data_IF_311285432745
#
_entry.id   IF_311285432745
#
_cell.length_a   1.000
_cell.length_b   1.000
_cell.length_c   1.000
_cell.angle_alpha   90.00
_cell.angle_beta   90.00
_cell.angle_gamma   90.00
#
_symmetry.space_group_name_H-M   'P 1'
#
loop_
_entity.id
_entity.type
_entity.pdbx_description
1 polymer ?
#
# COMPACT_ATOMS: atom_id res chain seq x y z
N UNK A 1 2.47 -3.65 -6.57
CA UNK A 1 3.27 -3.14 -7.85
C UNK A 1 3.45 -1.75 -7.07
N UNK A 2 4.89 -1.37 -6.69
CA UNK A 2 4.83 0.12 -6.56
C UNK A 2 4.49 1.46 -7.74
N UNK A 3 4.53 2.34 -7.50
CA UNK A 3 3.90 3.79 -8.31
C UNK A 3 5.22 3.47 -8.86
N UNK A 4 6.15 3.18 -8.76
CA UNK A 4 7.50 3.28 -9.90
C UNK A 4 6.92 2.07 -10.98
N UNK A 5 6.20 0.96 -10.99
CA UNK A 5 5.97 0.18 -11.66
C UNK A 5 6.63 -1.44 -11.52
N UNK A 6 7.63 -1.50 -10.28
CA UNK A 6 8.50 -2.36 -9.92
C UNK A 6 7.19 -3.52 -8.93
N UNK A 7 7.80 -4.81 -9.08
CA UNK A 7 7.26 -5.32 -8.65
C UNK A 7 8.19 -6.22 -7.49
N UNK A 8 7.39 -6.38 -6.17
CA UNK A 8 7.94 -7.21 -5.19
C UNK A 8 6.98 -8.02 -3.93
N UNK A 9 7.92 -9.13 -3.89
CA UNK A 9 7.01 -9.90 -2.89
C UNK A 9 6.67 -8.98 -1.09
N UNK A 10 6.28 -10.34 -0.32
CA UNK A 10 6.00 -9.58 0.70
C UNK A 10 7.64 -9.37 1.69
N UNK A 11 8.45 -10.27 1.69
CA UNK A 11 9.74 -10.26 2.30
C UNK A 11 10.35 -8.96 1.93
N UNK A 12 10.42 -8.50 0.71
CA UNK A 12 10.76 -6.98 0.28
C UNK A 12 10.10 -6.32 0.97
N UNK A 13 8.59 -5.98 1.07
CA UNK A 13 7.75 -5.14 1.09
C UNK A 13 8.11 -4.60 2.73
N UNK A 14 8.08 -5.92 3.38
CA UNK A 14 8.35 -5.90 5.12
C UNK A 14 10.13 -5.42 5.09
N UNK A 15 10.79 -5.54 4.68
CA UNK A 15 11.80 -4.98 4.27
C UNK A 15 12.13 -3.62 4.52
N UNK A 16 11.60 -3.31 3.38
CA UNK A 16 11.69 -1.68 2.98
C UNK A 16 10.92 -0.91 3.75
N UNK A 17 9.74 -1.53 4.36
CA UNK A 17 9.08 -0.76 5.15
C UNK A 17 9.71 -0.37 6.71
N UNK A 18 10.42 -1.56 7.10
CA UNK A 18 11.39 -1.46 8.44
C UNK A 18 12.87 -0.02 8.06
N UNK A 19 12.71 0.08 7.10
CA UNK A 19 14.05 1.06 6.94
C UNK A 19 13.45 2.51 6.54
N UNK A 20 12.23 2.57 6.01
CA UNK A 20 11.28 4.15 5.40
C UNK A 20 11.32 4.92 7.03
N UNK A 21 11.41 6.06 7.03
CA UNK A 21 11.16 6.69 8.00
C UNK A 21 9.80 8.26 7.36
N UNK A 22 8.85 7.74 7.90
CA UNK A 22 7.83 8.62 7.61
C UNK A 22 7.62 9.84 8.34
N UNK A 23 7.36 11.29 8.31
CA UNK A 23 6.90 12.00 8.86
C UNK A 23 5.48 12.16 8.71
N UNK A 24 4.90 11.76 7.61
CA UNK A 24 3.55 11.74 7.17
C UNK A 24 3.05 10.72 6.64
N UNK A 25 2.14 9.89 6.44
CA UNK A 25 1.75 8.55 6.23
C UNK A 25 0.11 8.86 6.23
N UNK A 26 -0.72 9.40 5.57
CA UNK A 26 -2.02 9.27 5.55
C UNK A 26 -2.72 9.01 4.12
N UNK A 27 -4.11 8.27 4.87
CA UNK A 27 -4.95 7.77 4.13
C UNK A 27 -5.96 8.61 3.86
N UNK A 28 -6.08 8.54 2.35
CA UNK A 28 -7.94 9.37 1.95
C UNK A 28 -8.87 8.75 1.13
N UNK A 29 -9.81 9.23 0.95
CA UNK A 29 -10.80 8.33 -0.07
C UNK A 29 -11.11 7.29 -0.15
N UNK A 30 -11.21 6.17 1.14
CA UNK A 30 -10.90 4.94 1.40
C UNK A 30 -12.69 4.73 0.67
N UNK A 31 -12.65 3.79 -0.46
CA UNK A 31 -13.73 3.14 -0.56
C UNK A 31 -13.19 1.61 -0.55
N UNK A 32 -14.42 0.62 -0.19
CA UNK A 32 -14.08 -1.05 0.12
C UNK A 32 -15.26 -1.46 -1.01
N UNK A 33 -14.89 -2.58 -1.61
CA UNK A 33 -15.58 -3.33 -2.48
C UNK A 33 -15.54 -4.62 -2.00
N UNK A 34 -16.83 -5.11 -1.13
CA UNK A 34 -16.73 -6.70 -0.76
C UNK A 34 -17.06 -7.78 -2.26
N UNK A 35 -16.66 -8.67 -2.11
CA UNK A 35 -16.79 -10.06 -3.22
C UNK A 35 -16.86 -10.95 -2.14
N UNK A 36 -17.55 -11.68 -1.40
CA UNK A 36 -18.02 -12.63 -0.46
C UNK A 36 -16.52 -12.67 0.54
N UNK A 37 -15.84 -13.19 0.79
CA UNK A 37 -14.56 -13.39 1.55
C UNK A 37 -13.58 -12.71 0.67
N UNK A 38 -13.52 -12.00 -0.07
CA UNK A 38 -12.75 -11.22 -0.99
C UNK A 38 -13.10 -9.94 -1.00
N UNK A 39 -12.17 -8.48 -0.94
CA UNK A 39 -12.18 -7.24 -0.85
C UNK A 39 -11.62 -6.05 -1.68
N UNK A 40 -11.82 -5.55 -2.88
CA UNK A 40 -10.64 -4.46 -3.29
C UNK A 40 -11.07 -3.32 -2.16
N UNK A 41 -10.23 -2.69 -1.86
CA UNK A 41 -9.86 -1.20 -1.29
C UNK A 41 -8.97 -0.94 -2.15
N UNK A 42 -9.91 0.44 -2.54
CA UNK A 42 -8.73 1.38 -3.17
C UNK A 42 -8.72 3.02 -1.93
N UNK A 43 -7.72 3.78 -2.32
CA UNK A 43 -8.06 5.13 -1.69
C UNK A 43 -7.12 5.63 -2.66
N UNK A 44 -6.71 6.57 -1.64
CA UNK A 44 -5.47 7.99 -2.12
C UNK A 44 -4.74 7.42 -0.68
N UNK A 45 -3.47 7.87 -1.08
CA UNK A 45 -1.84 7.52 0.02
C UNK A 45 -1.45 9.32 -0.16
N UNK A 46 -0.74 9.66 0.72
CA UNK A 46 -0.01 11.01 0.88
C UNK A 46 1.27 10.26 1.93
N UNK A 47 2.52 10.08 1.38
CA UNK A 47 4.13 10.13 2.01
C UNK A 47 4.22 11.40 2.17
N UNK A 48 4.96 11.53 3.53
CA UNK A 48 6.32 12.96 3.51
C UNK A 48 7.03 12.16 4.53
N UNK A 49 9.06 11.95 3.89
CA UNK A 49 9.47 11.23 4.86
C UNK A 49 10.92 10.80 3.77
N UNK A 50 11.60 9.76 3.92
CA UNK A 50 12.73 9.27 3.24
C UNK A 50 12.30 7.67 3.79
N UNK A 51 12.44 7.35 2.11
CA UNK A 51 12.48 5.64 1.50
C UNK A 51 13.72 4.87 1.86
N UNK A 52 13.58 3.62 1.80
CA UNK A 52 14.53 2.79 2.04
C UNK A 52 15.95 2.88 1.92
N UNK A 53 16.21 3.53 0.88
CA UNK A 53 17.01 3.86 0.17
C UNK A 53 18.10 5.19 0.73
N UNK A 54 16.88 6.08 1.70
CA UNK A 54 17.40 7.43 2.40
C UNK A 54 17.73 8.06 1.78
N UNK A 55 16.46 8.35 0.31
CA UNK A 55 15.93 9.33 -0.32
C UNK A 55 14.67 10.14 -0.06
N UNK A 56 14.84 11.49 0.24
CA UNK A 56 13.68 12.28 0.53
C UNK A 56 12.32 11.68 -0.47
N UNK A 57 11.02 11.61 -0.15
CA UNK A 57 10.42 11.66 -0.32
C UNK A 57 8.98 12.65 -0.20
N UNK A 58 8.10 12.97 -1.23
CA UNK A 58 7.00 13.74 -1.05
C UNK A 58 6.12 13.36 -2.20
N UNK A 59 5.12 12.44 -1.96
CA UNK A 59 4.37 11.84 -3.26
C UNK A 59 2.89 11.61 -2.43
N UNK A 60 2.10 11.36 -3.55
CA UNK A 60 0.92 11.29 -3.62
C UNK A 60 0.38 10.30 -4.45
N UNK A 61 0.08 9.15 -4.06
CA UNK A 61 -0.75 7.99 -4.86
C UNK A 61 -2.11 7.62 -4.91
N UNK A 62 -2.81 6.78 -5.39
CA UNK A 62 -3.75 6.04 -5.96
C UNK A 62 -3.57 4.91 -5.61
N UNK A 63 -4.09 4.27 -4.79
CA UNK A 63 -4.05 2.58 -4.15
C UNK A 63 -4.59 2.11 -4.29
N UNK A 64 -4.59 0.73 -4.76
CA UNK A 64 -5.76 -0.60 -4.33
C UNK A 64 -4.78 -1.71 -3.79
N UNK A 65 -5.42 -2.06 -2.95
CA UNK A 65 -5.31 -3.44 -1.86
C UNK A 65 -6.66 -4.93 -2.28
N UNK A 66 -6.10 -5.70 -2.85
CA UNK A 66 -6.50 -7.12 -2.50
C UNK A 66 -7.17 -7.57 -1.14
N UNK A 67 -7.51 -7.41 -0.82
CA UNK A 67 -7.99 -8.69 0.80
C UNK A 67 -8.79 -10.11 0.47
N UNK A 68 -8.12 -10.92 1.32
CA UNK A 68 -9.16 -12.11 1.03
C UNK A 68 -8.99 -12.84 2.94
N UNK A 69 -10.46 -13.11 3.20
CA UNK A 69 -10.51 -13.28 4.37
C UNK A 69 -10.24 -15.15 4.74
N UNK A 70 -9.18 -15.15 5.53
CA UNK A 70 -8.67 -16.63 6.37
C UNK A 70 -9.40 -17.03 6.78
N UNK A 71 -8.98 -17.90 6.87
CA UNK A 71 -9.50 -19.21 7.77
C UNK A 71 -9.30 -19.03 9.34
N UNK A 72 -10.60 -18.77 10.15
CA UNK A 72 -10.33 -17.71 11.25
C UNK A 72 -10.48 -16.33 10.83
N UNK A 73 -10.98 -15.43 10.46
CA UNK A 73 -11.80 -14.74 10.08
C UNK A 73 -10.95 -13.45 9.70
N UNK A 74 -9.51 -13.79 9.71
CA UNK A 74 -8.72 -12.66 9.86
C UNK A 74 -8.82 -12.25 8.08
N UNK A 75 -8.69 -10.86 7.98
CA UNK A 75 -8.49 -10.44 6.75
C UNK A 75 -6.91 -10.39 6.49
N UNK A 76 -6.21 -10.70 5.21
CA UNK A 76 -4.99 -10.45 4.69
C UNK A 76 -4.99 -10.13 3.52
N UNK A 77 -4.32 -8.97 3.02
CA UNK A 77 -3.70 -8.25 1.77
C UNK A 77 -3.04 -9.51 0.95
N UNK A 78 -3.42 -9.66 -0.21
CA UNK A 78 -3.16 -10.32 -0.82
C UNK A 78 -2.02 -9.99 -2.22
N UNK A 79 -2.86 -8.66 -2.57
CA UNK A 79 -1.83 -7.71 -3.40
C UNK A 79 -2.40 -6.99 -3.08
N UNK A 80 -1.00 -5.88 -3.93
CA UNK A 80 -1.60 -4.18 -3.40
C UNK A 80 -0.74 -3.30 -4.42
N UNK A 81 -1.25 -2.53 -5.35
CA UNK A 81 -0.61 -1.78 -6.59
C UNK A 81 -1.16 -0.53 -5.93
N UNK A 82 -0.20 0.73 -6.45
CA UNK A 82 -0.15 1.99 -6.74
C UNK A 82 0.50 2.21 -7.81
N UNK A 83 -0.35 4.05 -8.09
CA UNK A 83 0.01 4.95 -9.52
C UNK A 83 0.58 6.48 -8.44
N UNK A 84 1.54 6.92 -8.99
CA UNK A 84 1.40 8.30 -8.71
C UNK A 84 -0.31 8.93 -9.05
N UNK A 85 -0.44 9.89 -8.36
CA UNK A 85 -1.21 11.05 -8.31
C UNK A 85 -0.67 12.23 -9.10
N UNK A 86 -1.30 12.54 -10.35
CA UNK A 86 -0.71 14.14 -11.12
C UNK A 86 -1.86 14.97 -10.37
#
# INVERSE_FOLDING_TARGET
MDSDGSVRDKAAIVARTKKAKWTTSALSDMKVTQHGDSAIVTGTWMGKGTDADGKSVNAKEHWLDTWVKAAGGKWVCVASASAPLK
#
